data_IF_837713448139
#
_entry.id   IF_837713448139
#
_cell.length_a   1.000
_cell.length_b   1.000
_cell.length_c   1.000
_cell.angle_alpha   90.00
_cell.angle_beta   90.00
_cell.angle_gamma   90.00
#
_symmetry.space_group_name_H-M   'P 1'
#
loop_
_entity.id
_entity.type
_entity.pdbx_description
1 polymer ?
#
# COMPACT_ATOMS: atom_id res chain seq x y z
N UNK A 1 -7.61 51.13 -71.21
CA UNK A 1 -7.75 49.62 -70.90
C UNK A 1 -7.59 49.52 -69.66
N UNK A 2 -8.34 49.26 -68.76
CA UNK A 2 -8.43 48.83 -67.48
C UNK A 2 -7.93 47.33 -67.08
N UNK A 3 -7.09 46.98 -66.25
CA UNK A 3 -6.64 45.45 -66.21
C UNK A 3 -7.48 45.50 -64.81
N UNK A 4 -8.63 44.72 -64.37
CA UNK A 4 -9.29 44.35 -63.31
C UNK A 4 -8.00 43.39 -61.83
N UNK A 5 -8.47 43.26 -61.04
CA UNK A 5 -7.28 42.34 -60.35
C UNK A 5 -8.09 41.14 -59.82
N UNK A 6 -7.77 39.95 -60.04
CA UNK A 6 -8.16 38.52 -59.73
C UNK A 6 -8.24 38.73 -58.16
N UNK A 7 -9.12 37.64 -57.77
CA UNK A 7 -9.54 37.41 -56.30
C UNK A 7 -8.31 36.38 -55.94
N UNK A 8 -7.69 36.86 -54.68
CA UNK A 8 -7.15 35.76 -53.74
C UNK A 8 -7.95 35.04 -52.92
N UNK A 9 -7.40 33.45 -53.30
CA UNK A 9 -8.16 32.46 -52.52
C UNK A 9 -7.33 32.75 -51.33
N UNK A 10 -8.33 32.65 -50.71
CA UNK A 10 -7.96 32.35 -48.84
C UNK A 10 -8.04 30.78 -48.18
N UNK A 11 -6.62 30.37 -48.04
CA UNK A 11 -6.33 29.30 -47.53
C UNK A 11 -7.39 29.26 -46.06
N UNK A 12 -8.18 27.57 -46.19
CA UNK A 12 -8.84 27.03 -44.82
C UNK A 12 -7.92 27.14 -43.80
N UNK A 13 -7.82 28.03 -42.52
CA UNK A 13 -7.21 27.94 -41.35
C UNK A 13 -7.97 26.26 -40.78
N UNK A 14 -7.43 25.18 -41.08
CA UNK A 14 -7.72 23.94 -40.11
C UNK A 14 -7.11 24.63 -38.73
N UNK A 15 -7.89 25.38 -38.00
CA UNK A 15 -8.09 25.25 -36.56
C UNK A 15 -8.16 24.14 -35.91
N UNK A 16 -7.77 23.07 -35.73
CA UNK A 16 -7.47 21.51 -34.85
C UNK A 16 -7.38 22.09 -33.67
N UNK A 17 -9.11 22.26 -32.83
CA UNK A 17 -9.62 22.43 -31.60
C UNK A 17 -8.93 20.88 -30.83
N UNK A 18 -7.80 20.81 -30.43
CA UNK A 18 -6.96 19.77 -30.01
C UNK A 18 -8.39 19.55 -28.41
N UNK A 19 -9.47 18.84 -28.48
CA UNK A 19 -10.55 18.33 -27.59
C UNK A 19 -9.45 18.19 -26.16
N UNK A 20 -9.65 19.27 -25.26
CA UNK A 20 -8.49 18.62 -24.16
C UNK A 20 -9.16 17.38 -23.73
N UNK A 21 -8.52 16.47 -23.60
CA UNK A 21 -9.46 14.93 -23.09
C UNK A 21 -9.26 15.48 -21.50
N UNK A 22 -11.08 15.13 -21.12
CA UNK A 22 -11.32 15.20 -20.17
C UNK A 22 -10.10 14.40 -18.29
N UNK A 23 -9.64 15.42 -17.42
CA UNK A 23 -9.07 14.91 -16.87
C UNK A 23 -9.59 13.78 -16.04
N UNK A 24 -8.38 12.78 -16.14
CA UNK A 24 -8.49 10.94 -15.43
C UNK A 24 -8.76 11.38 -13.59
N UNK A 25 -9.70 10.97 -13.04
CA UNK A 25 -10.12 11.10 -11.63
C UNK A 25 -10.21 9.80 -11.10
N UNK A 26 -8.80 9.72 -10.23
CA UNK A 26 -8.18 8.81 -9.90
C UNK A 26 -8.91 8.97 -8.20
N UNK A 27 -9.54 7.78 -6.90
CA UNK A 27 -9.50 7.83 -5.97
C UNK A 27 -8.62 7.25 -5.48
N UNK A 28 -7.87 7.72 -4.22
CA UNK A 28 -6.94 7.18 -3.28
C UNK A 28 -7.77 6.92 -1.88
N UNK A 29 -7.34 5.71 -1.37
CA UNK A 29 -8.06 5.69 0.14
C UNK A 29 -6.49 4.63 0.43
N UNK A 30 -6.16 5.08 1.33
CA UNK A 30 -4.77 5.13 2.42
C UNK A 30 -5.31 4.81 4.12
N UNK A 31 -5.07 3.10 4.30
CA UNK A 31 -5.74 3.05 5.26
C UNK A 31 -5.26 4.04 6.73
N UNK A 32 -4.11 4.59 6.85
CA UNK A 32 -3.85 5.29 8.39
C UNK A 32 -2.68 6.01 8.01
N UNK A 33 -2.13 7.46 8.20
CA UNK A 33 -1.01 7.97 7.90
C UNK A 33 0.18 7.78 8.86
N UNK A 34 1.51 7.00 8.02
CA UNK A 34 2.76 6.87 8.58
C UNK A 34 3.73 6.53 6.58
N UNK A 35 5.18 7.37 7.52
CA UNK A 35 5.64 7.68 6.21
C UNK A 35 6.08 6.50 5.12
N UNK A 36 5.96 5.10 5.49
CA UNK A 36 5.69 3.83 4.62
C UNK A 36 4.34 4.00 4.01
N UNK A 37 3.04 4.26 4.25
CA UNK A 37 1.99 4.25 3.36
C UNK A 37 2.12 5.99 2.63
N UNK A 38 2.68 6.84 3.00
CA UNK A 38 3.07 8.34 2.31
C UNK A 38 4.13 7.80 1.50
N UNK A 39 5.07 6.80 1.60
CA UNK A 39 5.72 7.16 0.47
C UNK A 39 5.13 6.01 -0.87
N UNK A 40 4.19 4.95 -0.71
CA UNK A 40 3.39 4.48 -1.36
C UNK A 40 2.79 5.21 -2.14
N UNK A 41 1.47 6.39 -1.53
CA UNK A 41 0.87 7.20 -2.22
C UNK A 41 1.92 8.32 -2.91
N UNK A 42 2.84 8.79 -2.75
CA UNK A 42 3.88 9.44 -3.33
C UNK A 42 4.37 8.87 -5.23
N UNK A 43 5.32 7.72 -4.09
CA UNK A 43 5.31 7.02 -5.71
C UNK A 43 4.48 6.86 -6.64
N UNK A 44 3.46 6.31 -6.03
CA UNK A 44 2.26 6.33 -7.32
C UNK A 44 2.20 7.53 -7.74
N UNK A 45 1.58 8.75 -7.17
CA UNK A 45 1.30 10.44 -7.88
C UNK A 45 3.04 10.84 -8.37
N UNK A 46 4.39 10.47 -8.16
CA UNK A 46 5.01 10.70 -9.05
C UNK A 46 5.18 9.49 -10.59
N UNK A 47 4.94 8.60 -10.50
CA UNK A 47 4.88 7.47 -11.56
C UNK A 47 4.04 7.57 -12.82
N UNK A 48 2.28 8.03 -12.07
CA UNK A 48 1.33 8.78 -12.81
C UNK A 48 2.04 10.46 -13.67
N UNK A 49 2.89 11.31 -13.06
CA UNK A 49 3.12 12.19 -13.39
C UNK A 49 4.48 11.76 -14.65
N UNK A 50 5.66 11.03 -14.03
CA UNK A 50 6.59 10.36 -15.34
C UNK A 50 5.64 9.95 -16.48
N UNK A 51 4.36 9.59 -16.18
CA UNK A 51 4.09 8.64 -17.41
C UNK A 51 3.16 9.82 -18.48
N UNK A 52 3.20 11.14 -17.67
CA UNK A 52 2.43 12.47 -17.96
C UNK A 52 0.73 12.95 -17.44
N UNK A 53 0.76 12.24 -16.72
CA UNK A 53 -0.50 12.57 -16.33
C UNK A 53 -0.33 13.40 -14.72
N UNK A 54 0.09 14.59 -14.90
CA UNK A 54 0.45 15.78 -14.31
C UNK A 54 -0.87 16.33 -13.28
N UNK A 55 -1.11 15.55 -11.79
CA UNK A 55 -1.68 16.83 -10.94
C UNK A 55 -2.45 17.78 -11.58
N UNK A 56 -3.84 17.89 -11.64
CA UNK A 56 -4.43 19.17 -11.87
C UNK A 56 -4.16 19.74 -12.99
N UNK A 57 -3.86 19.19 -13.91
CA UNK A 57 -3.52 19.08 -15.30
C UNK A 57 -4.50 17.93 -16.18
N UNK A 58 -4.10 16.65 -16.30
CA UNK A 58 -4.63 15.65 -16.91
C UNK A 58 -4.91 14.31 -15.85
N UNK A 59 -5.06 14.79 -14.18
CA UNK A 59 -5.32 13.88 -13.70
C UNK A 59 -5.53 15.16 -12.25
N UNK A 60 -6.99 13.99 -11.68
CA UNK A 60 -7.11 14.48 -10.90
C UNK A 60 -6.86 13.47 -8.95
N UNK A 61 -6.98 13.74 -8.00
CA UNK A 61 -7.01 12.85 -7.05
C UNK A 61 -7.91 13.47 -6.14
N UNK A 62 -8.70 12.13 -5.47
CA UNK A 62 -9.68 12.25 -4.34
C UNK A 62 -9.05 11.58 -3.47
N UNK A 63 -8.19 12.38 -2.32
CA UNK A 63 -7.45 11.41 -1.21
C UNK A 63 -8.28 11.04 -0.27
N UNK A 64 -8.51 10.07 0.01
CA UNK A 64 -9.31 9.45 1.24
C UNK A 64 -8.64 8.52 2.42
N UNK A 65 -8.52 8.57 3.88
CA UNK A 65 -7.88 8.35 4.81
C UNK A 65 -8.60 8.24 6.06
N UNK A 66 -9.04 6.90 6.46
CA UNK A 66 -9.94 6.51 7.62
C UNK A 66 -9.23 6.48 9.11
N UNK A 67 -7.85 6.86 9.29
CA UNK A 67 -7.17 6.60 10.20
C UNK A 67 -7.58 5.21 11.25
N UNK A 68 -7.27 3.94 10.31
CA UNK A 68 -7.83 3.10 10.95
C UNK A 68 -8.75 2.51 11.21
N UNK A 69 -10.25 3.59 11.06
CA UNK A 69 -11.62 3.26 11.65
C UNK A 69 -12.13 2.47 10.34
N UNK A 70 -12.96 0.80 10.68
CA UNK A 70 -13.19 0.28 9.76
C UNK A 70 -14.74 1.05 9.38
N UNK A 71 -15.56 1.40 9.90
CA UNK A 71 -17.13 2.34 9.94
C UNK A 71 -16.46 3.82 8.37
N UNK A 72 -15.43 4.17 9.12
CA UNK A 72 -15.20 5.49 7.92
C UNK A 72 -14.67 4.88 6.87
N UNK A 73 -13.66 3.44 6.66
CA UNK A 73 -13.17 2.94 5.55
C UNK A 73 -14.40 2.29 4.66
N UNK A 74 -15.73 1.90 5.14
CA UNK A 74 -16.79 1.69 4.43
C UNK A 74 -17.43 2.64 4.14
N UNK A 75 -17.59 3.39 4.85
CA UNK A 75 -18.04 5.20 4.10
C UNK A 75 -17.56 5.35 3.01
N UNK A 76 -16.08 5.39 3.37
CA UNK A 76 -15.25 5.99 2.08
C UNK A 76 -15.00 5.07 0.51
N UNK A 77 -15.37 3.57 0.50
CA UNK A 77 -15.48 3.04 -0.23
C UNK A 77 -17.27 2.71 -0.70
N UNK A 78 -18.18 3.29 0.18
CA UNK A 78 -19.03 3.70 -0.46
C UNK A 78 -19.72 5.00 -1.42
N UNK A 79 -18.47 5.95 -0.63
CA UNK A 79 -18.61 7.21 -1.24
C UNK A 79 -17.71 7.10 -3.16
N UNK A 80 -16.80 6.22 -2.72
CA UNK A 80 -15.96 6.08 -4.20
C UNK A 80 -17.05 5.46 -4.96
N UNK A 81 -17.69 4.28 -4.49
CA UNK A 81 -18.75 3.70 -5.65
C UNK A 81 -19.72 4.46 -6.13
N UNK A 82 -20.24 5.90 -5.61
CA UNK A 82 -20.84 6.60 -6.02
C UNK A 82 -20.79 7.77 -6.99
N UNK A 83 -19.38 7.58 -6.41
CA UNK A 83 -18.33 9.15 -8.19
C UNK A 83 -18.11 8.10 -8.90
N UNK A 84 -18.37 9.27 -10.10
CA UNK A 84 -17.34 9.01 -11.39
C UNK A 84 -16.40 9.11 -11.42
N UNK A 85 -15.18 7.95 -10.55
CA UNK A 85 -13.72 7.30 -10.50
C UNK A 85 -13.42 6.89 -12.24
N UNK A 86 -12.58 6.99 -12.37
CA UNK A 86 -11.80 6.53 -13.66
C UNK A 86 -10.93 4.92 -12.91
N UNK A 87 -10.36 4.94 -12.12
CA UNK A 87 -9.60 4.02 -11.39
C UNK A 87 -10.16 4.51 -9.55
N UNK A 88 -9.62 3.34 -8.70
CA UNK A 88 -9.16 3.77 -7.62
C UNK A 88 -7.65 2.67 -6.99
N UNK A 89 -7.06 3.60 -6.33
CA UNK A 89 -6.04 3.02 -5.61
C UNK A 89 -6.39 2.56 -4.62
N UNK A 90 -6.09 1.34 -3.90
CA UNK A 90 -6.29 0.83 -2.61
C UNK A 90 -4.94 1.28 -1.56
N UNK A 91 -4.71 1.08 -0.68
CA UNK A 91 -3.11 1.69 -0.23
C UNK A 91 -3.41 0.63 0.65
N UNK A 92 -3.10 -0.51 1.30
CA UNK A 92 -2.83 -1.71 1.96
C UNK A 92 -3.91 -2.82 1.75
N UNK A 93 -4.21 -3.61 2.64
CA UNK A 93 -4.64 -4.77 2.45
C UNK A 93 -5.99 -4.79 3.20
N UNK A 94 -6.56 -3.98 4.20
CA UNK A 94 -8.12 -3.58 4.35
C UNK A 94 -8.44 -2.46 3.80
N UNK A 95 -7.94 -1.33 2.58
CA UNK A 95 -8.48 -0.65 2.10
C UNK A 95 -8.82 -1.75 0.87
N UNK A 96 -7.82 -2.46 0.22
CA UNK A 96 -7.90 -3.14 -0.97
C UNK A 96 -9.70 -4.39 -0.93
N UNK A 97 -9.51 -4.65 0.35
CA UNK A 97 -10.85 -5.42 1.01
C UNK A 97 -12.15 -4.47 0.75
N UNK A 98 -12.21 -3.29 1.47
CA UNK A 98 -13.19 -2.62 1.38
C UNK A 98 -13.71 -1.71 0.18
N UNK A 99 -12.81 -1.64 -0.77
CA UNK A 99 -13.06 -0.96 -2.31
C UNK A 99 -13.67 -2.41 -3.20
N UNK A 100 -13.28 -3.55 -2.54
CA UNK A 100 -13.57 -4.65 -3.64
C UNK A 100 -14.49 -4.85 -3.10
N UNK A 101 -15.35 -5.03 -2.19
CA UNK A 101 -16.30 -5.62 -1.54
C UNK A 101 -17.63 -4.09 -2.18
N UNK A 102 -17.60 -2.63 -2.08
CA UNK A 102 -17.66 -1.91 -2.72
C UNK A 102 -18.42 -1.84 -4.20
N UNK A 103 -16.56 -1.51 -5.16
CA UNK A 103 -17.02 -1.73 -6.29
C UNK A 103 -16.14 -2.49 -7.38
N UNK A 104 -17.04 -3.10 -8.01
CA UNK A 104 -17.36 -3.99 -9.21
C UNK A 104 -17.22 -3.27 -10.53
N UNK A 105 -17.41 -2.19 -10.93
CA UNK A 105 -17.63 -1.97 -11.92
C UNK A 105 -16.38 -0.91 -12.95
N UNK A 106 -15.53 -0.75 -12.05
CA UNK A 106 -14.45 0.08 -12.50
C UNK A 106 -12.98 -0.81 -12.21
N UNK A 107 -11.70 -0.27 -12.30
CA UNK A 107 -10.28 -0.96 -11.69
C UNK A 107 -10.07 -0.41 -10.76
N UNK A 108 -9.79 -1.42 -9.78
CA UNK A 108 -9.00 -0.83 -8.53
C UNK A 108 -7.60 -1.43 -8.62
N UNK A 109 -6.45 -0.72 -8.57
CA UNK A 109 -5.07 -1.21 -8.29
C UNK A 109 -5.01 -0.81 -6.92
N UNK A 110 -4.74 -2.01 -6.08
CA UNK A 110 -3.71 -1.82 -4.79
C UNK A 110 -1.98 -1.86 -4.88
N UNK A 111 -1.93 -1.27 -3.94
CA UNK A 111 -0.69 -1.06 -3.14
C UNK A 111 0.27 -1.95 -2.19
N UNK A 112 0.58 -2.09 -1.56
CA UNK A 112 0.89 -2.81 -0.73
C UNK A 112 0.11 -4.01 0.23
N UNK A 113 -0.30 -4.89 -0.65
CA UNK A 113 -1.63 -5.76 -0.31
C UNK A 113 -0.11 -7.17 0.13
N UNK A 114 -0.41 -7.58 1.46
CA UNK A 114 0.74 -8.71 1.97
C UNK A 114 0.22 -10.21 1.03
N UNK A 115 -0.80 -10.80 0.99
CA UNK A 115 -1.15 -11.57 0.59
C UNK A 115 -2.38 -11.40 -0.22
N UNK A 116 -2.96 -11.00 -1.45
CA UNK A 116 -3.82 -10.94 -2.15
C UNK A 116 -4.84 -12.35 -2.60
N UNK A 117 -4.27 -13.05 -2.24
CA UNK A 117 -4.89 -14.60 -3.04
C UNK A 117 -5.30 -15.30 -1.56
N UNK A 118 -4.63 -15.22 -0.63
CA UNK A 118 -5.16 -15.91 1.09
C UNK A 118 -5.98 -14.61 1.26
N UNK A 119 -5.96 -13.23 1.06
CA UNK A 119 -7.12 -12.26 1.40
C UNK A 119 -8.20 -12.60 0.42
N UNK A 120 -8.36 -13.65 -0.64
CA UNK A 120 -9.36 -13.53 -1.93
C UNK A 120 -9.82 -12.19 -2.68
N UNK A 121 -8.75 -11.69 -2.60
CA UNK A 121 -8.89 -10.14 -3.65
C UNK A 121 -8.61 -10.24 -4.94
N UNK A 122 -7.79 -11.41 -5.04
CA UNK A 122 -7.37 -12.11 -6.77
C UNK A 122 -7.83 -13.73 -6.94
N UNK A 123 -7.72 -14.03 -8.35
CA UNK A 123 -7.66 -15.57 -8.16
C UNK A 123 -6.38 -16.69 -7.81
N UNK A 124 -5.37 -15.76 -8.39
CA UNK A 124 -4.09 -15.82 -8.75
C UNK A 124 -2.85 -14.67 -8.87
N UNK A 125 -1.84 -15.00 -8.41
CA UNK A 125 -0.70 -13.65 -8.25
C UNK A 125 -0.36 -13.67 -9.81
N UNK A 126 -0.53 -14.73 -11.19
CA UNK A 126 -0.54 -14.83 -12.55
C UNK A 126 -1.57 -13.77 -13.09
N UNK A 127 -2.56 -14.47 -12.73
CA UNK A 127 -3.92 -14.50 -13.51
C UNK A 127 -4.85 -13.63 -12.16
N UNK A 128 -4.78 -12.55 -11.85
CA UNK A 128 -5.91 -11.94 -10.77
C UNK A 128 -7.36 -12.33 -11.03
N UNK A 129 -8.15 -12.23 -12.18
CA UNK A 129 -9.46 -12.56 -12.63
C UNK A 129 -10.69 -11.74 -11.92
N UNK A 130 -10.19 -10.58 -11.17
CA UNK A 130 -11.42 -9.59 -11.43
C UNK A 130 -10.72 -8.55 -12.29
N UNK A 131 -11.36 -6.87 -10.94
CA UNK A 131 -11.32 -5.82 -11.86
C UNK A 131 -10.34 -5.44 -10.70
N UNK A 132 -9.52 -6.23 -9.87
CA UNK A 132 -8.49 -5.82 -8.98
C UNK A 132 -6.95 -6.44 -9.43
N UNK A 133 -6.29 -5.36 -9.31
CA UNK A 133 -4.58 -6.27 -9.68
C UNK A 133 -3.56 -4.77 -8.89
N UNK A 134 -2.55 -5.13 -8.82
CA UNK A 134 -1.57 -4.18 -8.06
C UNK A 134 -0.20 -4.87 -7.90
N UNK A 135 0.46 -4.37 -6.91
CA UNK A 135 1.76 -4.58 -5.97
C UNK A 135 1.45 -4.76 -4.70
N UNK A 136 2.33 -6.34 -4.54
CA UNK A 136 2.76 -7.08 -2.93
C UNK A 136 3.62 -6.46 -2.25
N UNK A 137 3.75 -6.28 -0.45
CA UNK A 137 4.16 -6.09 -0.12
C UNK A 137 5.11 -7.50 0.67
N UNK A 138 4.57 -8.81 -0.08
CA UNK A 138 4.94 -9.98 0.83
C UNK A 138 6.03 -9.97 1.56
N UNK A 139 6.36 -9.84 2.96
CA UNK A 139 7.06 -9.99 3.34
C UNK A 139 8.12 -11.25 3.35
N UNK A 140 9.63 -11.03 3.32
CA UNK A 140 10.51 -12.34 3.76
C UNK A 140 11.17 -12.17 5.07
N UNK A 141 9.85 -12.90 5.80
CA UNK A 141 9.48 -12.51 7.53
C UNK A 141 11.04 -13.94 7.90
N UNK A 142 11.30 -14.55 7.24
CA UNK A 142 12.39 -15.72 7.28
C UNK A 142 13.49 -14.88 7.52
N UNK A 143 13.73 -14.06 6.86
CA UNK A 143 14.98 -13.30 6.99
C UNK A 143 15.24 -11.85 7.91
N UNK A 144 13.42 -11.52 8.01
CA UNK A 144 13.60 -10.46 9.25
C UNK A 144 13.71 -11.30 10.07
N UNK A 145 13.68 -12.35 10.60
CA UNK A 145 13.51 -13.45 12.21
C UNK A 145 14.77 -13.70 12.04
N UNK A 146 15.52 -13.82 10.96
CA UNK A 146 17.04 -14.11 11.20
C UNK A 146 18.02 -13.05 11.21
N UNK A 147 17.36 -12.21 10.98
CA UNK A 147 18.36 -10.42 11.21
C UNK A 147 17.94 -10.39 13.41
N UNK A 148 16.76 -10.37 13.91
CA UNK A 148 16.95 -11.20 14.98
C UNK A 148 18.31 -11.64 15.65
N UNK A 149 18.77 -12.98 15.20
CA UNK A 149 19.72 -13.70 15.71
C UNK A 149 20.96 -13.20 15.58
N UNK A 150 21.09 -12.05 14.19
CA UNK A 150 22.63 -11.48 13.81
C UNK A 150 22.56 -10.47 15.08
N UNK A 151 21.08 -9.23 15.22
CA UNK A 151 21.67 -8.16 16.23
C UNK A 151 21.23 -8.75 17.60
N UNK A 152 20.98 -9.71 17.82
CA UNK A 152 20.85 -10.29 19.36
C UNK A 152 21.04 -11.60 19.39
N UNK A 153 22.28 -12.29 19.39
CA UNK A 153 22.59 -13.84 19.19
C UNK A 153 22.05 -14.45 20.20
N UNK A 154 21.87 -14.13 21.05
CA UNK A 154 21.08 -14.96 22.75
C UNK A 154 20.05 -14.84 22.60
N UNK A 155 19.23 -14.34 21.68
CA UNK A 155 18.06 -13.77 21.71
C UNK A 155 17.12 -15.06 21.71
N UNK A 156 15.98 -16.21 22.48
CA UNK A 156 15.24 -16.74 22.88
C UNK A 156 13.97 -16.91 22.14
N UNK A 157 13.16 -15.48 22.53
CA UNK A 157 11.93 -14.94 22.84
C UNK A 157 11.93 -13.75 21.80
N UNK A 158 10.96 -13.96 21.29
CA UNK A 158 10.28 -12.61 19.82
C UNK A 158 8.90 -12.38 19.92
N UNK A 159 9.21 -10.90 20.76
CA UNK A 159 7.70 -10.64 20.89
C UNK A 159 6.95 -9.98 19.32
N UNK A 160 5.61 -10.41 19.15
CA UNK A 160 5.27 -9.72 17.88
C UNK A 160 3.92 -9.32 18.07
N UNK A 161 3.55 -7.68 18.24
CA UNK A 161 2.04 -7.59 18.75
C UNK A 161 1.43 -7.31 17.10
N UNK A 162 -0.03 -7.72 16.99
CA UNK A 162 -0.55 -7.31 15.71
C UNK A 162 -1.86 -6.70 15.72
N UNK A 163 -2.40 -6.63 14.37
CA UNK A 163 -3.87 -6.45 14.47
C UNK A 163 -5.28 -7.44 14.26
N UNK A 164 -5.47 -7.36 15.16
CA UNK A 164 -6.87 -8.69 15.10
C UNK A 164 -7.58 -8.26 13.88
N UNK A 165 -8.13 -7.33 13.64
CA UNK A 165 -8.80 -6.76 12.55
C UNK A 165 -7.87 -6.77 11.27
N UNK A 166 -6.84 -6.91 10.99
CA UNK A 166 -6.11 -6.79 9.76
C UNK A 166 -5.94 -8.40 9.28
N UNK A 167 -6.27 -8.70 8.28
CA UNK A 167 -6.06 -9.89 7.44
C UNK A 167 -4.69 -9.95 7.46
N UNK A 168 -3.99 -9.51 6.62
CA UNK A 168 -2.68 -9.22 6.42
C UNK A 168 -1.69 -9.48 7.62
N UNK A 169 -2.06 -8.97 9.26
CA UNK A 169 -1.56 -9.42 10.15
C UNK A 169 -1.64 -11.03 10.75
N UNK A 170 -2.94 -11.13 10.73
CA UNK A 170 -3.06 -12.76 11.00
C UNK A 170 -1.97 -13.78 10.31
N UNK A 171 -2.41 -13.43 8.35
CA UNK A 171 -1.38 -14.18 7.12
C UNK A 171 0.27 -13.81 8.02
N UNK A 172 0.62 -12.80 8.41
CA UNK A 172 1.58 -12.52 8.79
C UNK A 172 2.64 -13.39 10.64
N UNK A 173 1.42 -13.18 11.12
CA UNK A 173 1.32 -14.23 12.40
C UNK A 173 1.96 -15.88 12.31
N UNK A 174 1.31 -16.43 11.18
CA UNK A 174 1.24 -17.56 10.94
C UNK A 174 2.83 -17.82 10.44
N UNK A 175 3.36 -16.44 9.08
CA UNK A 175 4.53 -17.49 8.95
C UNK A 175 5.49 -16.28 9.75
N UNK A 176 5.16 -16.13 10.40
CA UNK A 176 6.30 -15.37 11.80
C UNK A 176 6.50 -16.83 12.58
N UNK A 177 5.78 -17.48 13.17
CA UNK A 177 5.39 -18.46 14.12
C UNK A 177 6.35 -19.55 13.04
N UNK A 178 6.16 -20.01 11.63
CA UNK A 178 7.07 -21.29 11.19
C UNK A 178 8.68 -20.95 11.04
N UNK A 179 8.94 -19.37 10.55
CA UNK A 179 10.16 -18.94 10.70
C UNK A 179 10.69 -18.77 11.95
N UNK A 180 10.41 -18.34 13.12
CA UNK A 180 10.85 -18.30 14.47
C UNK A 180 11.68 -19.64 14.55
N UNK A 181 10.23 -20.62 14.61
CA UNK A 181 11.07 -22.09 14.72
C UNK A 181 12.13 -22.82 14.13
N UNK A 182 12.47 -22.37 12.57
CA UNK A 182 13.27 -22.42 12.17
C UNK A 182 14.66 -21.58 12.74
N UNK A 183 14.51 -20.30 13.01
CA UNK A 183 15.32 -19.52 13.44
C UNK A 183 15.92 -20.13 14.85
N UNK A 184 14.98 -21.63 15.51
CA UNK A 184 15.46 -21.38 17.22
C UNK A 184 14.92 -20.61 17.87
N UNK A 185 13.82 -19.61 17.63
CA UNK A 185 12.87 -18.77 18.29
C UNK A 185 11.77 -19.06 18.83
N UNK A 186 11.31 -18.45 20.03
CA UNK A 186 10.28 -18.93 20.05
C UNK A 186 9.38 -17.38 20.26
N UNK A 187 8.55 -17.40 19.30
CA UNK A 187 7.16 -16.83 18.96
C UNK A 187 6.34 -16.59 20.12
N UNK A 188 6.42 -15.52 20.60
CA UNK A 188 4.82 -15.18 21.65
C UNK A 188 4.33 -13.77 21.17
N UNK A 189 3.12 -13.81 20.82
CA UNK A 189 2.18 -12.83 20.21
C UNK A 189 1.28 -12.05 21.06
N UNK A 190 0.64 -10.95 20.68
CA UNK A 190 -0.20 -10.36 21.55
C UNK A 190 -1.37 -9.35 20.60
N UNK A 191 -2.42 -9.94 20.68
CA UNK A 191 -3.66 -9.37 19.35
C UNK A 191 -3.84 -7.76 20.33
N UNK A 192 -3.95 -6.88 19.52
CA UNK A 192 -4.93 -5.37 19.43
C UNK A 192 -5.76 -5.64 18.46
N UNK A 193 -6.80 -4.31 18.82
CA UNK A 193 -7.79 -4.24 18.20
C UNK A 193 -7.52 -2.52 17.02
N UNK A 194 -7.22 -1.52 18.21
CA UNK A 194 -6.36 -0.67 18.03
C UNK A 194 -5.21 -0.38 18.20
N UNK A 195 -4.75 0.93 18.01
CA UNK A 195 -3.25 1.60 17.94
C UNK A 195 -3.39 2.06 19.47
N UNK A 196 -3.66 2.52 20.09
CA UNK A 196 -3.93 2.65 21.76
C UNK A 196 -3.39 1.90 22.64
N UNK A 197 -3.57 0.48 22.22
CA UNK A 197 -3.30 -0.30 22.95
C UNK A 197 -1.83 -1.07 22.49
N UNK A 198 -1.13 -0.49 21.78
CA UNK A 198 0.05 -1.07 21.70
C UNK A 198 1.14 -0.92 22.51
N UNK A 199 1.12 -0.10 23.19
CA UNK A 199 2.08 0.10 24.56
C UNK A 199 1.80 -1.06 25.59
N UNK A 200 0.70 -0.95 25.95
CA UNK A 200 0.10 -2.19 26.83
C UNK A 200 0.56 -3.17 26.59
N UNK A 201 0.34 -3.85 25.19
CA UNK A 201 0.80 -4.94 24.50
C UNK A 201 1.98 -5.11 24.43
N UNK A 202 2.93 -4.41 24.31
CA UNK A 202 4.56 -4.67 24.31
C UNK A 202 4.79 -4.78 25.53
N UNK A 203 4.20 -4.18 26.71
CA UNK A 203 4.52 -4.02 28.70
C UNK A 203 4.05 -5.58 28.89
N UNK A 204 3.10 -6.17 27.75
CA UNK A 204 3.13 -7.76 28.31
C UNK A 204 3.58 -8.91 27.74
N UNK A 205 4.14 -8.45 26.49
CA UNK A 205 5.11 -9.32 26.30
C UNK A 205 6.34 -9.57 26.70
N UNK A 206 6.70 -10.84 27.21
CA UNK A 206 8.23 -11.46 27.92
C UNK A 206 9.05 -11.15 26.39
N UNK A 207 10.13 -10.97 26.13
CA UNK A 207 10.48 -10.67 24.80
C UNK A 207 12.42 -10.43 24.85
N UNK A 208 12.99 -11.07 24.19
CA UNK A 208 14.06 -10.69 23.96
C UNK A 208 14.47 -9.92 22.86
N UNK A 209 13.79 -9.73 22.15
CA UNK A 209 13.40 -9.08 20.74
C UNK A 209 12.39 -8.29 20.77
N UNK A 210 11.74 -7.76 19.64
CA UNK A 210 10.13 -6.96 19.01
C UNK A 210 10.70 -7.41 17.69
N UNK A 211 9.43 -8.00 17.26
CA UNK A 211 9.65 -8.22 15.94
C UNK A 211 8.61 -7.38 15.05
N UNK A 212 7.76 -6.24 14.74
CA UNK A 212 7.38 -5.30 13.77
C UNK A 212 6.69 -5.59 12.49
N UNK A 213 5.55 -6.53 12.25
CA UNK A 213 5.53 -6.72 10.75
C UNK A 213 5.02 -5.31 9.76
N UNK A 214 4.35 -6.22 8.88
CA UNK A 214 3.85 -4.75 7.97
C UNK A 214 2.34 -4.59 8.72
N UNK A 215 1.96 -4.42 9.65
CA UNK A 215 0.71 -4.61 10.61
C UNK A 215 0.72 -2.75 10.57
N UNK A 216 -0.58 -2.18 9.46
CA UNK A 216 -0.86 -1.11 9.65
C UNK A 216 -1.19 0.02 10.90
N UNK A 217 -2.11 -1.07 12.13
CA UNK A 217 -1.97 -0.31 13.30
C UNK A 217 -0.81 -0.39 14.32
N UNK A 218 0.27 -1.34 13.89
CA UNK A 218 1.01 -1.10 15.30
C UNK A 218 2.34 -0.42 14.27
N UNK A 219 2.84 -0.58 13.27
CA UNK A 219 3.52 0.75 12.37
C UNK A 219 2.99 1.95 12.64
N UNK A 220 1.87 2.27 12.73
CA UNK A 220 1.40 3.60 13.10
C UNK A 220 1.84 3.93 14.45
N UNK A 221 2.01 3.61 15.45
CA UNK A 221 2.54 3.34 16.87
C UNK A 221 3.77 2.95 17.41
N UNK A 222 4.09 2.63 16.41
CA UNK A 222 5.77 2.14 16.53
C UNK A 222 6.49 2.75 17.52
N UNK A 223 6.65 3.86 17.85
CA UNK A 223 6.97 4.62 18.93
C UNK A 223 6.91 3.59 20.49
N UNK A 224 5.56 3.29 20.65
CA UNK A 224 5.51 2.58 22.21
C UNK A 224 5.36 1.31 21.91
N UNK A 225 6.49 -0.21 20.77
CA UNK A 225 6.95 -0.50 21.08
C UNK A 225 8.48 0.10 21.17
N UNK A 226 8.88 0.72 20.55
CA UNK A 226 10.49 1.34 20.74
C UNK A 226 10.52 1.71 22.18
N UNK A 227 9.78 2.63 23.16
CA UNK A 227 9.98 3.03 23.87
C UNK A 227 10.19 2.04 25.00
N UNK A 228 9.06 0.95 25.17
CA UNK A 228 9.08 -0.42 25.95
C UNK A 228 10.59 -0.97 25.65
N UNK A 229 10.89 -1.50 24.21
CA UNK A 229 11.86 -1.56 23.62
C UNK A 229 13.48 -1.26 24.77
N UNK A 230 13.74 -0.01 24.18
CA UNK A 230 14.47 0.56 24.64
C UNK A 230 14.23 0.46 26.48
N UNK A 231 13.66 1.00 27.34
CA UNK A 231 13.70 0.48 28.64
C UNK A 231 13.81 -1.01 28.93
N UNK A 232 13.94 -2.04 28.46
CA UNK A 232 14.05 -3.24 28.40
C UNK A 232 15.39 -3.53 28.15
N UNK A 233 16.24 -2.82 27.05
CA UNK A 233 17.49 -3.22 26.21
C UNK A 233 17.46 -4.00 25.45
N UNK A 234 16.38 -4.15 24.44
CA UNK A 234 16.25 -5.02 23.92
C UNK A 234 15.87 -4.64 22.11
N UNK A 235 16.20 -5.22 21.46
CA UNK A 235 16.21 -4.76 19.79
C UNK A 235 14.39 -4.63 19.61
N UNK A 236 14.59 -3.48 17.90
CA UNK A 236 13.33 -3.88 17.47
C UNK A 236 14.00 -4.29 16.44
N UNK A 237 13.16 -5.31 15.27
CA UNK A 237 13.17 -5.29 14.36
C UNK A 237 12.12 -5.44 13.15
N UNK A 238 11.98 -4.44 12.11
CA UNK A 238 11.11 -3.77 11.57
C UNK A 238 11.08 -4.81 10.30
N UNK A 239 9.98 -4.33 9.83
CA UNK A 239 9.54 -4.57 8.03
C UNK A 239 9.37 -3.47 7.05
N UNK A 240 9.34 -2.33 7.51
CA UNK A 240 9.56 -1.25 6.82
C UNK A 240 11.19 -0.26 6.75
N UNK A 241 11.48 0.35 6.29
CA UNK A 241 12.61 1.20 5.88
C UNK A 241 12.49 2.54 7.26
N UNK A 242 11.10 3.14 6.70
CA UNK A 242 11.51 4.59 7.75
C UNK A 242 11.38 3.96 9.49
N UNK A 243 10.70 2.76 9.52
CA UNK A 243 10.69 2.55 10.80
C UNK A 243 12.31 2.98 11.66
N UNK A 244 13.26 2.98 10.85
CA UNK A 244 14.33 2.67 11.41
C UNK A 244 14.73 4.20 11.88
N UNK A 245 14.15 5.27 10.94
CA UNK A 245 13.86 7.10 11.53
C UNK A 245 13.70 7.03 12.64
N UNK A 246 12.77 6.45 13.01
CA UNK A 246 11.84 6.34 14.25
C UNK A 246 12.36 5.47 15.69
N UNK A 247 13.51 4.66 15.32
CA UNK A 247 14.12 4.02 16.28
C UNK A 247 14.25 2.93 16.33
N UNK A 248 13.58 2.11 15.46
CA UNK A 248 13.84 0.69 15.06
C UNK A 248 15.57 0.12 15.27
N UNK A 249 15.68 -0.94 15.62
CA UNK A 249 17.31 -1.26 15.54
C UNK A 249 17.82 -1.48 14.54
N UNK A 250 16.72 -2.44 13.29
CA UNK A 250 17.18 -2.81 12.52
C UNK A 250 15.76 -3.22 11.90
N UNK A 251 15.91 -3.27 10.28
CA UNK A 251 14.89 -3.22 8.90
C UNK A 251 15.18 -4.18 7.98
N UNK A 252 15.00 -5.31 7.78
CA UNK A 252 14.63 -5.80 6.53
C UNK A 252 13.40 -5.54 5.80
N UNK A 253 13.37 -4.90 4.63
CA UNK A 253 12.18 -4.35 4.28
C UNK A 253 12.27 -4.22 2.31
N UNK A 254 10.97 -4.51 1.67
CA UNK A 254 10.80 -3.73 0.56
C UNK A 254 10.88 -1.97 0.19
N UNK A 255 10.73 -1.04 -0.88
CA UNK A 255 11.12 -0.70 -0.98
C UNK A 255 9.43 0.32 -1.77
N UNK A 256 8.81 0.81 -0.25
CA UNK A 256 7.72 1.09 -0.56
C UNK A 256 7.16 2.52 -1.42
N UNK A 257 8.54 3.56 -1.77
CA UNK A 257 8.09 4.29 -2.85
C UNK A 257 8.34 3.60 -4.10
N UNK A 258 8.90 3.19 -4.58
CA UNK A 258 9.35 1.80 -5.66
C UNK A 258 8.00 1.51 -5.72
N UNK A 259 7.11 0.38 -4.85
CA UNK A 259 5.91 -0.02 -4.81
C UNK A 259 4.80 0.86 -5.65
N UNK A 260 4.88 1.92 -4.64
CA UNK A 260 3.56 2.37 -5.42
C UNK A 260 3.64 3.23 -6.89
N UNK A 261 5.35 3.29 -6.97
CA UNK A 261 5.60 4.03 -8.34
C UNK A 261 5.26 2.60 -9.37
N UNK A 262 5.53 1.71 -9.27
CA UNK A 262 5.07 0.65 -10.26
C UNK A 262 3.20 0.35 -9.75
N UNK A 263 2.51 0.45 -8.97
CA UNK A 263 1.74 0.97 -9.07
C UNK A 263 0.76 1.89 -10.02
N UNK A 264 1.52 2.84 -10.27
CA UNK A 264 1.19 4.04 -11.16
C UNK A 264 1.26 2.98 -12.42
N UNK A 265 2.52 2.45 -13.30
CA UNK A 265 3.04 1.50 -14.22
C UNK A 265 1.39 1.23 -14.42
N UNK A 266 1.07 -0.32 -13.01
CA UNK A 266 0.09 -0.77 -14.10
C UNK A 266 -0.83 0.44 -14.29
N UNK A 267 -1.77 1.28 -13.28
CA UNK A 267 -2.70 2.09 -13.54
C UNK A 267 -2.58 2.68 -15.10
N UNK A 268 -1.41 2.88 -15.26
CA UNK A 268 -1.27 3.31 -17.01
C UNK A 268 -1.46 2.52 -17.82
N UNK A 269 -1.24 1.03 -17.31
CA UNK A 269 -1.75 0.12 -18.57
C UNK A 269 -2.96 -0.29 -18.62
N UNK A 270 -4.04 0.34 -17.54
CA UNK A 270 -5.18 0.30 -17.76
C UNK A 270 -6.02 1.44 -17.98
N UNK A 271 -5.46 2.68 -17.55
CA UNK A 271 -5.90 3.39 -18.33
C UNK A 271 -5.65 3.86 -19.52
N UNK A 272 -4.38 4.31 -19.62
CA UNK A 272 -4.06 4.08 -21.48
C UNK A 272 -4.23 3.38 -22.61
N UNK A 273 -3.88 2.05 -22.28
CA UNK A 273 -3.78 0.73 -23.52
C UNK A 273 -5.35 0.16 -23.08
N UNK A 274 -5.96 0.48 -22.34
CA UNK A 274 -7.23 -0.67 -22.10
C UNK A 274 -6.94 -1.86 -21.47
N UNK A 275 -5.69 -2.34 -20.90
CA UNK A 275 -5.49 -3.26 -20.49
C UNK A 275 -6.36 -3.76 -19.61
N UNK A 276 -6.89 -4.97 -19.21
CA UNK A 276 -8.13 -5.40 -17.99
C UNK A 276 -7.20 -5.91 -16.84
N UNK A 277 -7.28 -5.63 -15.70
CA UNK A 277 -6.61 -6.18 -14.33
C UNK A 277 -6.74 -7.27 -14.38
N UNK A 278 -8.02 -8.05 -14.67
CA UNK A 278 -7.66 -9.37 -14.84
C UNK A 278 -6.54 -10.40 -15.04
N UNK A 279 -5.97 -9.55 -16.57
CA UNK A 279 -4.65 -10.13 -17.26
C UNK A 279 -3.46 -9.53 -16.99
N UNK A 280 -3.43 -8.20 -15.66
CA UNK A 280 -2.26 -8.03 -14.94
C UNK A 280 -1.81 -8.91 -14.24
N UNK A 281 -0.56 -9.57 -14.22
CA UNK A 281 -0.15 -10.10 -12.93
C UNK A 281 0.40 -9.16 -11.63
N UNK A 282 0.14 -9.51 -10.23
CA UNK A 282 0.11 -8.96 -9.08
C UNK A 282 1.84 -8.70 -9.32
N UNK A 283 2.66 -7.54 -9.32
CA UNK A 283 3.98 -7.52 -8.90
C UNK A 283 4.59 -7.61 -7.75
N UNK A 284 5.28 -8.04 -7.12
CA UNK A 284 6.22 -8.46 -5.65
C UNK A 284 7.55 -7.60 -5.64
#
# INVERSE_FOLDING_TARGET
PSASPAPGTAAPSTGGASASAAALRIGICQIVSHPSLDAIRQGFKDGMKAAGYAEGQAVTYDEQNPQGDQATLTSIAGTFKSQELDLVLAITTPAAQAMAQAITDRPIVFAGVTDPVSTKLVASWDAPGGNLTGTSDFPPIEAQLALVKRVAPAAKTVGMIYSSSEANASVQVDLAKAAAAKAGLTLVTKGIVNSSEVQQAAEALAADAFFVSNDNTVVSAIESVIQVAEQRKVPVIASDPDSLKRGATAAYAVDQYRMGYNAAKIAVRILAKGQKPAAIPVEK
#
